data_IF_208705111849
#
_entry.id   IF_208705111849
#
_cell.length_a   1.000
_cell.length_b   1.000
_cell.length_c   1.000
_cell.angle_alpha   90.00
_cell.angle_beta   90.00
_cell.angle_gamma   90.00
#
_symmetry.space_group_name_H-M   'P 1'
#
loop_
_entity.id
_entity.type
_entity.pdbx_description
1 polymer ?
#
# COMPACT_ATOMS: atom_id res chain seq x y z
N UNK A 1 -3.56 24.19 7.68
CA UNK A 1 -4.70 24.56 6.20
C UNK A 1 -5.85 25.08 7.24
N UNK A 2 -6.78 26.03 7.50
CA UNK A 2 -8.35 26.23 8.32
C UNK A 2 -9.41 25.04 7.31
N UNK A 3 -10.28 24.66 8.09
CA UNK A 3 -11.31 23.81 7.60
C UNK A 3 -11.73 24.13 6.34
N UNK A 4 -12.16 25.73 6.51
CA UNK A 4 -12.92 26.44 5.46
C UNK A 4 -12.33 26.79 4.44
N UNK A 5 -11.01 26.69 4.23
CA UNK A 5 -10.24 26.82 2.88
C UNK A 5 -10.67 25.92 2.23
N UNK A 6 -10.22 24.60 2.71
CA UNK A 6 -10.34 23.21 2.24
C UNK A 6 -11.38 22.87 1.42
N UNK A 7 -12.85 23.51 2.16
CA UNK A 7 -14.06 23.31 1.83
C UNK A 7 -14.16 24.00 0.88
N UNK A 8 -13.68 25.45 0.81
CA UNK A 8 -13.84 26.37 -0.55
C UNK A 8 -13.11 25.65 -2.37
N UNK A 9 -11.42 25.10 -1.82
CA UNK A 9 -11.07 24.30 -2.86
C UNK A 9 -11.60 23.29 -3.22
N UNK A 10 -12.36 22.43 -2.25
CA UNK A 10 -13.06 21.28 -3.35
C UNK A 10 -14.98 21.58 -3.97
N UNK A 11 -15.30 22.90 -3.60
CA UNK A 11 -16.40 23.28 -3.87
C UNK A 11 -16.35 23.93 -5.20
N UNK A 12 -14.90 24.65 -5.11
CA UNK A 12 -14.24 25.24 -6.93
C UNK A 12 -13.83 23.71 -7.40
N UNK A 13 -13.62 22.88 -7.22
CA UNK A 13 -12.87 21.99 -7.96
C UNK A 13 -14.07 21.40 -8.60
N UNK A 14 -15.39 21.27 -7.81
CA UNK A 14 -16.49 20.25 -8.27
C UNK A 14 -17.89 21.06 -8.88
N UNK A 15 -17.34 22.58 -9.13
CA UNK A 15 -18.03 23.60 -9.95
C UNK A 15 -17.07 23.70 -11.58
N UNK A 16 -15.56 22.95 -11.63
CA UNK A 16 -15.23 22.82 -13.11
C UNK A 16 -15.31 21.53 -13.75
N UNK A 17 -15.84 20.88 -13.24
CA UNK A 17 -16.26 19.55 -13.61
C UNK A 17 -17.19 19.01 -14.35
N UNK A 18 -17.79 20.42 -15.26
CA UNK A 18 -19.30 20.06 -16.10
C UNK A 18 -18.70 20.74 -17.42
N UNK A 19 -17.43 20.94 -17.77
CA UNK A 19 -17.24 22.05 -18.80
C UNK A 19 -16.39 20.20 -19.68
N UNK A 20 -16.77 19.56 -20.66
CA UNK A 20 -15.95 19.13 -21.31
C UNK A 20 -15.11 19.41 -22.71
N UNK A 21 -13.97 19.55 -22.17
CA UNK A 21 -12.33 20.21 -22.97
C UNK A 21 -11.55 21.20 -21.72
N UNK A 22 -11.75 20.99 -20.72
CA UNK A 22 -11.23 21.97 -19.40
C UNK A 22 -10.81 21.06 -18.56
N UNK A 23 -10.42 19.94 -18.86
CA UNK A 23 -10.18 19.31 -17.77
C UNK A 23 -8.36 19.29 -17.54
N UNK A 24 -7.71 20.12 -18.92
CA UNK A 24 -6.38 20.03 -18.40
C UNK A 24 -5.81 21.69 -17.94
N UNK A 25 -6.37 22.74 -18.02
CA UNK A 25 -6.88 23.52 -17.24
C UNK A 25 -6.53 23.63 -15.85
N UNK A 26 -7.48 22.88 -15.43
CA UNK A 26 -7.74 22.77 -14.05
C UNK A 26 -6.62 22.04 -13.27
N UNK A 27 -6.36 20.86 -13.94
CA UNK A 27 -4.90 20.21 -13.57
C UNK A 27 -3.67 21.45 -13.32
N UNK A 28 -3.29 22.08 -14.47
CA UNK A 28 -2.51 22.96 -14.28
C UNK A 28 -2.55 23.83 -13.43
N UNK A 29 -3.93 24.30 -12.89
CA UNK A 29 -4.06 25.17 -11.93
C UNK A 29 -4.05 24.40 -10.62
N UNK A 30 -4.31 22.97 -10.40
CA UNK A 30 -3.91 22.22 -9.29
C UNK A 30 -2.84 22.09 -8.80
N UNK A 31 -1.93 22.11 -10.09
CA UNK A 31 -0.01 21.58 -9.86
C UNK A 31 0.22 22.97 -9.30
N UNK A 32 -0.26 24.51 -9.64
CA UNK A 32 0.12 25.72 -9.12
C UNK A 32 0.15 26.06 -7.76
N UNK A 33 -1.14 24.96 -7.07
CA UNK A 33 -1.42 25.82 -5.66
C UNK A 33 -0.89 24.31 -4.93
N UNK A 34 -0.17 23.11 -5.26
CA UNK A 34 0.67 22.35 -4.40
C UNK A 34 2.20 22.74 -4.47
N UNK A 35 2.41 23.62 -3.68
CA UNK A 35 4.09 23.63 -3.78
C UNK A 35 4.78 22.89 -3.20
N UNK A 36 4.68 21.57 -3.67
CA UNK A 36 5.31 20.50 -3.08
C UNK A 36 5.94 19.99 -4.05
N UNK A 37 7.45 20.09 -4.35
CA UNK A 37 8.50 19.18 -5.11
C UNK A 37 7.74 17.52 -5.07
N UNK A 38 7.15 17.15 -5.54
CA UNK A 38 6.92 15.79 -5.42
C UNK A 38 7.86 14.79 -6.53
N UNK A 39 8.80 15.77 -7.34
CA UNK A 39 9.19 14.95 -8.75
C UNK A 39 10.24 13.65 -8.10
N UNK A 40 10.51 13.76 -7.29
CA UNK A 40 10.88 12.35 -6.58
C UNK A 40 10.57 11.71 -5.46
N UNK A 41 9.39 12.27 -5.27
CA UNK A 41 9.01 11.38 -4.12
C UNK A 41 8.30 10.00 -4.98
N UNK A 42 8.31 8.86 -3.95
CA UNK A 42 7.94 7.64 -3.96
C UNK A 42 6.89 7.28 -2.50
N UNK A 43 6.07 6.82 -3.34
CA UNK A 43 5.10 5.94 -2.94
C UNK A 43 4.89 4.44 -2.64
N UNK A 44 5.47 3.61 -0.87
CA UNK A 44 4.98 2.19 -0.81
C UNK A 44 4.21 2.13 -0.18
N UNK A 45 2.89 0.89 -0.93
CA UNK A 45 2.09 0.76 -0.50
C UNK A 45 1.92 -0.35 0.05
N UNK A 46 2.12 -0.86 1.53
CA UNK A 46 1.81 -2.14 2.29
C UNK A 46 0.36 -2.65 2.50
N UNK A 47 -0.57 -3.82 1.21
CA UNK A 47 -1.38 -4.18 1.44
C UNK A 47 -1.23 -5.39 2.44
N UNK A 48 -2.11 -5.32 3.37
CA UNK A 48 -2.51 -6.51 4.81
C UNK A 48 -3.74 -6.78 4.54
N UNK A 49 -3.05 -7.84 3.73
CA UNK A 49 -4.82 -8.93 2.84
C UNK A 49 -5.30 -9.58 4.05
N UNK A 50 -6.39 -9.59 3.93
CA UNK A 50 -7.47 -10.39 5.29
C UNK A 50 -8.40 -9.77 6.36
N UNK A 51 -7.93 -8.54 6.54
CA UNK A 51 -8.33 -7.63 7.46
C UNK A 51 -8.10 -7.97 8.44
N UNK A 52 -6.76 -7.03 8.29
CA UNK A 52 -6.21 -6.71 9.90
C UNK A 52 -6.75 -6.40 11.20
N UNK A 53 -6.95 -7.02 12.39
CA UNK A 53 -7.43 -6.78 13.48
C UNK A 53 -6.78 -5.50 13.80
N UNK A 54 -7.69 -4.35 13.84
CA UNK A 54 -6.73 -3.03 14.96
C UNK A 54 -7.27 -2.79 16.36
N UNK A 55 -7.65 -3.59 17.03
CA UNK A 55 -8.34 -3.58 18.51
C UNK A 55 -6.87 -4.08 18.89
N UNK A 56 -5.96 -5.08 18.35
CA UNK A 56 -5.21 -6.05 18.60
C UNK A 56 -3.86 -5.50 18.28
N UNK A 57 -3.78 -5.30 17.06
CA UNK A 57 -2.56 -3.84 16.19
C UNK A 57 -2.79 -2.69 17.29
N UNK A 58 -3.55 -1.82 17.93
CA UNK A 58 -3.57 -0.54 18.36
C UNK A 58 -4.67 -0.38 19.07
N UNK A 59 -4.02 -0.94 20.96
CA UNK A 59 -5.17 -1.02 21.59
C UNK A 59 -5.42 0.30 22.69
N UNK A 60 -6.79 0.20 22.19
CA UNK A 60 -7.71 1.62 23.00
C UNK A 60 -7.45 2.00 24.61
N UNK A 61 -6.21 2.88 24.89
CA UNK A 61 -6.22 2.57 26.60
C UNK A 61 -7.34 3.09 27.19
N UNK A 62 -7.92 4.04 26.62
CA UNK A 62 -9.12 4.87 27.52
C UNK A 62 -10.11 4.36 27.99
N UNK A 63 -10.80 2.38 26.65
CA UNK A 63 -10.88 2.32 26.90
C UNK A 63 -10.94 0.57 27.27
N UNK A 64 -9.50 0.69 27.79
CA UNK A 64 -9.42 -0.78 27.66
C UNK A 64 -10.20 -1.97 28.27
N UNK A 65 -10.75 -1.24 29.69
CA UNK A 65 -11.86 -2.46 30.39
C UNK A 65 -13.00 -2.88 29.45
N UNK A 66 -13.78 -1.68 28.16
CA UNK A 66 -14.46 -2.37 27.58
C UNK A 66 -13.95 -3.17 26.71
N UNK A 67 -12.54 -3.00 25.92
CA UNK A 67 -11.73 -3.66 25.33
C UNK A 67 -11.35 -4.96 25.49
N UNK A 68 -11.13 -5.31 26.76
CA UNK A 68 -11.28 -6.36 27.59
C UNK A 68 -12.35 -7.34 27.76
N UNK A 69 -13.21 -6.65 28.15
CA UNK A 69 -14.45 -7.32 28.19
C UNK A 69 -15.23 -7.59 27.17
N UNK A 70 -15.19 -7.36 25.81
CA UNK A 70 -15.59 -7.88 24.68
C UNK A 70 -14.15 -8.94 24.12
N UNK A 71 -13.06 -8.91 24.32
CA UNK A 71 -11.98 -9.97 24.47
C UNK A 71 -11.37 -10.59 25.35
N UNK A 72 -12.24 -11.16 26.17
CA UNK A 72 -11.53 -11.84 27.23
C UNK A 72 -10.52 -12.80 27.05
N UNK A 73 -10.31 -13.21 26.20
CA UNK A 73 -9.45 -14.51 25.27
C UNK A 73 -8.14 -14.28 24.73
N UNK A 74 -8.47 -12.59 23.41
CA UNK A 74 -7.66 -12.83 22.49
C UNK A 74 -6.72 -11.58 22.93
N UNK A 75 -7.46 -10.91 24.09
CA UNK A 75 -7.01 -9.26 24.36
C UNK A 75 -5.23 -9.15 24.63
N UNK A 76 -4.69 -8.40 23.86
CA UNK A 76 -3.30 -7.94 24.47
C UNK A 76 -3.74 -7.52 25.99
N UNK A 77 -2.44 -7.81 26.76
CA UNK A 77 -2.36 -7.96 27.91
C UNK A 77 -1.68 -5.82 28.76
N UNK A 78 -2.35 -5.65 29.73
CA UNK A 78 -1.84 -4.28 30.32
C UNK A 78 -0.86 -4.78 30.86
N UNK A 79 -0.26 -6.00 31.71
CA UNK A 79 0.85 -5.76 32.08
C UNK A 79 1.61 -7.22 32.05
N UNK A 80 2.98 -7.40 32.50
CA UNK A 80 3.78 -8.35 31.92
C UNK A 80 4.29 -8.29 31.13
N UNK A 81 5.32 -9.31 30.42
CA UNK A 81 6.27 -8.94 29.35
C UNK A 81 5.30 -9.01 27.90
N UNK A 82 4.34 -9.43 27.68
CA UNK A 82 3.77 -9.42 26.48
C UNK A 82 2.83 -8.10 26.67
N UNK A 83 2.98 -7.17 27.56
CA UNK A 83 1.93 -6.11 27.54
C UNK A 83 2.08 -5.32 26.17
N UNK A 84 1.32 -4.45 26.03
CA UNK A 84 1.14 -3.60 24.72
C UNK A 84 2.12 -2.32 25.26
N UNK A 85 2.82 -1.99 23.91
CA UNK A 85 3.78 -0.76 24.43
C UNK A 85 2.82 0.41 24.43
N UNK A 86 3.21 0.90 25.27
CA UNK A 86 2.23 2.58 25.32
C UNK A 86 3.06 3.59 24.29
N UNK A 87 2.01 4.15 23.24
CA UNK A 87 2.58 4.93 22.30
C UNK A 87 3.38 6.16 22.64
N UNK A 88 2.24 6.90 23.29
CA UNK A 88 3.17 8.21 24.23
C UNK A 88 1.57 8.68 25.32
N UNK A 89 2.43 8.50 26.30
CA UNK A 89 1.64 9.01 27.82
C UNK A 89 1.59 10.74 27.90
N UNK A 90 2.35 11.39 27.48
CA UNK A 90 2.60 12.36 27.30
C UNK A 90 1.03 13.46 26.66
N UNK A 91 -0.06 11.89 25.85
CA UNK A 91 -0.93 12.72 25.08
C UNK A 91 -2.25 12.79 25.94
N UNK A 92 -3.40 13.34 25.75
CA UNK A 92 -4.49 13.61 26.36
C UNK A 92 -5.00 12.16 26.55
N UNK A 93 -5.94 11.42 27.68
CA UNK A 93 -6.11 10.51 28.07
C UNK A 93 -6.95 9.60 26.90
N UNK A 94 -8.20 10.61 26.36
CA UNK A 94 -8.82 10.19 25.11
C UNK A 94 -7.68 9.76 23.61
N UNK A 95 -6.58 10.09 24.03
CA UNK A 95 -5.99 9.90 22.78
C UNK A 95 -4.55 9.16 22.77
N UNK A 96 -4.26 8.69 23.30
CA UNK A 96 -3.73 7.36 24.74
C UNK A 96 -4.05 6.53 23.84
N UNK A 97 -2.81 5.60 23.43
CA UNK A 97 -3.24 4.41 22.62
C UNK A 97 -1.88 3.36 22.75
N UNK A 98 -1.92 2.01 23.29
CA UNK A 98 -1.32 0.74 23.04
C UNK A 98 -0.85 0.10 21.65
N UNK A 99 0.68 -0.13 21.53
CA UNK A 99 0.55 -0.81 20.35
C UNK A 99 0.98 -2.76 20.76
N UNK A 100 0.57 -3.29 20.14
CA UNK A 100 1.02 -4.70 20.05
C UNK A 100 2.53 -4.45 20.39
N UNK A 101 2.86 -5.49 21.38
CA UNK A 101 4.28 -5.83 21.90
C UNK A 101 4.82 -6.44 20.42
N UNK A 102 4.80 -6.68 19.16
CA UNK A 102 5.41 -6.92 18.68
C UNK A 102 6.13 -5.31 17.55
N UNK A 103 5.26 -4.62 17.84
CA UNK A 103 5.75 -3.34 17.13
C UNK A 103 6.29 -2.22 17.83
N UNK A 104 7.31 -2.93 18.67
CA UNK A 104 8.98 -1.89 19.07
C UNK A 104 9.28 -1.26 18.03
N UNK A 105 9.73 -1.32 16.72
CA UNK A 105 10.58 -0.22 15.08
C UNK A 105 9.22 0.21 15.19
N UNK A 106 7.94 0.45 15.19
CA UNK A 106 6.63 1.54 14.93
C UNK A 106 6.95 2.23 15.98
N UNK A 107 7.14 1.87 17.61
CA UNK A 107 7.56 2.80 18.29
C UNK A 107 9.00 3.87 18.47
N UNK A 108 9.71 2.98 17.76
CA UNK A 108 10.69 3.49 17.42
C UNK A 108 10.83 4.43 16.50
N UNK A 109 9.65 4.83 15.55
CA UNK A 109 9.76 5.12 14.22
C UNK A 109 8.75 6.49 14.86
N UNK A 110 7.74 6.44 15.39
CA UNK A 110 7.03 7.28 16.34
C UNK A 110 7.62 8.22 16.90
N UNK A 111 8.71 8.01 17.96
CA UNK A 111 9.42 8.59 18.65
C UNK A 111 10.17 9.38 17.84
N UNK A 112 10.79 9.17 16.71
CA UNK A 112 11.65 9.55 16.07
C UNK A 112 10.71 10.99 14.81
N UNK A 113 9.63 11.06 15.11
CA UNK A 113 8.60 11.55 14.12
C UNK A 113 8.14 11.23 12.98
N UNK A 114 8.65 9.86 12.27
CA UNK A 114 8.68 9.07 10.93
C UNK A 114 7.46 7.99 11.35
N UNK A 115 6.57 7.95 11.90
CA UNK A 115 5.34 7.59 11.88
C UNK A 115 4.05 8.12 12.71
N UNK A 116 2.96 7.70 11.75
CA UNK A 116 1.37 8.93 11.66
C UNK A 116 0.61 7.67 12.48
N UNK A 117 -0.15 7.61 13.06
CA UNK A 117 -1.52 5.99 13.22
C UNK A 117 -2.68 7.08 12.26
N UNK A 118 -3.51 6.45 11.95
CA UNK A 118 -4.53 6.58 10.91
C UNK A 118 -5.69 5.79 11.76
N UNK A 119 -6.56 5.81 12.43
CA UNK A 119 -7.32 5.14 13.26
C UNK A 119 -8.49 4.93 12.50
N UNK A 120 -9.40 4.47 12.62
CA UNK A 120 -10.69 4.05 12.11
C UNK A 120 -10.79 4.31 10.50
N UNK A 121 -10.33 3.93 9.77
CA UNK A 121 -9.94 3.86 7.94
C UNK A 121 -11.00 2.97 7.43
N UNK A 122 -11.82 3.59 7.08
CA UNK A 122 -13.32 2.33 6.06
C UNK A 122 -13.75 3.41 5.20
N UNK A 123 -14.70 2.89 4.46
CA UNK A 123 -15.57 3.64 3.99
C UNK A 123 -17.80 3.43 4.30
N UNK A 124 -18.05 4.09 3.64
CA UNK A 124 -19.84 4.08 4.68
C UNK A 124 -20.23 2.56 3.81
N UNK A 125 -21.17 1.93 4.53
CA UNK A 125 -21.49 0.68 4.66
C UNK A 125 -20.61 -0.31 3.47
N UNK A 126 -19.33 -0.46 4.59
CA UNK A 126 -18.52 -1.37 3.96
C UNK A 126 -18.87 -2.63 3.93
N UNK A 127 -18.63 -3.50 2.81
CA UNK A 127 -18.59 -4.76 2.33
C UNK A 127 -17.73 -5.70 3.00
N UNK A 128 -18.07 -6.39 3.03
CA UNK A 128 -17.02 -7.66 4.22
C UNK A 128 -16.82 -8.97 3.83
N UNK A 129 -16.85 -9.00 2.06
CA UNK A 129 -16.34 -9.94 1.12
C UNK A 129 -14.97 -9.07 0.83
N UNK A 130 -13.66 -10.06 1.03
CA UNK A 130 -12.61 -9.54 0.79
C UNK A 130 -12.65 -9.25 -0.91
N UNK A 131 -12.48 -9.63 -1.85
CA UNK A 131 -12.96 -9.80 -3.19
C UNK A 131 -13.66 -8.04 -3.45
N UNK A 132 -14.34 -7.91 -2.97
CA UNK A 132 -15.41 -6.34 -3.62
C UNK A 132 -14.49 -5.26 -2.74
N UNK A 133 -14.19 -5.72 -1.19
CA UNK A 133 -13.36 -4.52 -0.12
C UNK A 133 -12.80 -4.29 -0.84
N UNK A 134 -11.55 -5.02 -1.69
CA UNK A 134 -10.02 -4.98 -2.60
C UNK A 134 -10.26 -4.29 -3.67
N UNK A 135 -11.59 -4.54 -4.24
CA UNK A 135 -11.47 -3.68 -5.44
C UNK A 135 -12.39 -2.31 -5.24
N UNK A 136 -12.70 -2.22 -4.10
CA UNK A 136 -13.94 -0.67 -3.85
C UNK A 136 -11.92 0.38 -2.84
N UNK A 137 -11.10 -0.05 -2.65
CA UNK A 137 -9.82 0.04 -2.13
C UNK A 137 -8.90 0.30 -3.32
N UNK A 138 -8.74 -0.43 -4.54
CA UNK A 138 -8.36 -0.66 -5.49
C UNK A 138 -8.81 0.99 -6.50
N UNK A 139 -9.74 0.72 -7.22
CA UNK A 139 -11.17 1.85 -7.63
C UNK A 139 -11.37 3.12 -6.77
N UNK A 140 -11.17 3.30 -5.22
CA UNK A 140 -11.17 4.12 -4.55
C UNK A 140 -13.12 4.97 -4.78
N UNK A 141 -13.81 3.95 -5.61
CA UNK A 141 -15.01 3.50 -5.93
C UNK A 141 -16.31 3.92 -4.28
N UNK A 142 -17.58 3.93 -4.58
CA UNK A 142 -17.85 3.58 -3.24
C UNK A 142 -18.43 1.53 -3.46
N UNK A 143 -18.54 1.32 -4.56
CA UNK A 143 -18.64 -0.13 -4.95
C UNK A 143 -19.68 -0.34 -5.42
N UNK A 144 -20.45 0.68 -5.67
CA UNK A 144 -22.13 1.45 -6.68
C UNK A 144 -21.54 1.60 -7.97
N UNK A 145 -20.57 2.18 -8.42
CA UNK A 145 -20.02 2.81 -9.68
C UNK A 145 -19.97 1.62 -10.82
N UNK A 146 -19.18 0.43 -10.19
CA UNK A 146 -18.89 -0.79 -11.14
C UNK A 146 -20.33 -0.77 -12.69
N UNK A 147 -21.14 -0.51 -12.02
CA UNK A 147 -22.42 -0.26 -13.36
C UNK A 147 -22.52 0.55 -13.96
N UNK A 148 -21.24 1.92 -13.84
CA UNK A 148 -21.20 2.92 -14.64
C UNK A 148 -20.13 3.07 -15.22
N UNK A 149 -19.31 2.01 -15.40
CA UNK A 149 -17.82 2.23 -16.58
C UNK A 149 -16.68 2.49 -15.71
N UNK A 150 -16.77 2.42 -13.85
CA UNK A 150 -15.70 2.63 -13.50
C UNK A 150 -14.05 1.90 -13.32
N UNK A 151 -13.88 0.96 -14.79
CA UNK A 151 -12.57 0.64 -14.41
C UNK A 151 -11.52 0.54 -14.06
N UNK A 152 -11.20 2.25 -13.70
CA UNK A 152 -10.10 2.14 -13.35
C UNK A 152 -9.64 2.36 -11.41
N UNK A 153 -8.26 2.03 -11.31
CA UNK A 153 -8.40 2.58 -10.31
C UNK A 153 -7.76 3.61 -9.92
N UNK A 154 -7.87 4.19 -8.39
CA UNK A 154 -7.36 5.57 -7.98
C UNK A 154 -5.49 5.95 -8.23
N UNK A 155 -4.84 4.77 -7.93
CA UNK A 155 -3.39 5.08 -8.53
C UNK A 155 -3.23 5.50 -9.62
N UNK A 156 -3.51 4.45 -10.61
CA UNK A 156 -3.69 4.96 -12.33
C UNK A 156 -4.14 6.26 -12.60
N UNK A 157 -5.10 6.72 -12.35
CA UNK A 157 -5.35 7.76 -11.95
C UNK A 157 -5.35 9.24 -11.10
N UNK A 158 -4.16 8.94 -10.17
CA UNK A 158 -3.25 9.89 -9.77
C UNK A 158 -2.10 9.79 -10.85
N UNK A 159 -1.35 8.89 -11.24
CA UNK A 159 -0.62 8.65 -12.03
C UNK A 159 -0.23 9.36 -13.42
N UNK A 160 -1.88 8.89 -13.94
CA UNK A 160 -2.51 10.16 -15.45
C UNK A 160 -2.06 11.30 -15.09
N UNK A 161 -3.26 11.67 -13.69
CA UNK A 161 -2.75 13.04 -13.36
C UNK A 161 -1.79 14.07 -13.10
N UNK A 162 -0.75 13.52 -12.36
CA UNK A 162 0.14 13.94 -11.59
C UNK A 162 1.26 13.83 -12.57
N UNK A 163 1.57 12.23 -13.00
CA UNK A 163 3.05 12.13 -13.95
C UNK A 163 2.85 11.55 -15.22
N UNK A 164 1.58 12.79 -15.95
CA UNK A 164 1.31 12.12 -17.44
C UNK A 164 2.71 12.47 -18.45
N UNK A 165 3.58 13.11 -17.79
CA UNK A 165 4.90 13.40 -18.62
C UNK A 165 5.81 12.05 -18.78
N UNK A 166 5.61 11.37 -18.07
CA UNK A 166 5.92 10.04 -17.69
C UNK A 166 5.09 8.82 -18.05
N UNK A 167 3.87 8.50 -18.39
CA UNK A 167 3.00 8.17 -19.11
C UNK A 167 4.25 7.61 -20.53
N UNK A 168 4.37 6.07 -20.90
CA UNK A 168 4.53 5.34 -22.04
C UNK A 168 6.46 6.05 -21.50
N UNK A 169 7.25 5.78 -20.74
CA UNK A 169 8.16 6.18 -20.94
C UNK A 169 8.77 4.91 -20.60
N UNK A 170 10.28 4.38 -20.66
CA UNK A 170 10.55 3.27 -20.76
C UNK A 170 11.36 2.42 -19.44
N UNK A 171 10.65 2.62 -18.58
CA UNK A 171 10.51 2.53 -17.35
C UNK A 171 8.90 2.37 -16.93
N UNK A 172 8.81 1.56 -15.89
CA UNK A 172 7.04 1.64 -15.45
C UNK A 172 6.94 2.59 -14.19
N UNK A 173 6.05 3.05 -14.16
CA UNK A 173 5.97 4.68 -13.03
C UNK A 173 5.10 3.68 -11.91
N UNK A 174 4.43 2.35 -11.97
CA UNK A 174 3.96 1.66 -11.32
C UNK A 174 5.01 0.14 -11.03
N UNK A 175 5.21 -0.49 -9.59
CA UNK A 175 6.06 -1.68 -9.68
C UNK A 175 4.89 -2.36 -8.43
N UNK A 176 4.89 -3.09 -8.28
CA UNK A 176 3.70 -4.49 -7.93
C UNK A 176 4.98 -5.55 -7.73
N UNK A 177 4.82 -5.99 -6.80
CA UNK A 177 6.27 -7.07 -6.14
C UNK A 177 5.32 -8.09 -5.34
N UNK A 178 5.54 -9.65 -5.37
CA UNK A 178 4.88 -10.87 -5.11
C UNK A 178 3.49 -10.93 -5.50
N UNK A 179 2.71 -12.25 -4.95
CA UNK A 179 1.78 -12.63 -5.52
C UNK A 179 0.83 -11.49 -6.09
N UNK A 180 0.32 -12.03 -7.76
CA UNK A 180 -0.45 -11.37 -8.09
C UNK A 180 -1.70 -11.33 -7.25
N UNK A 181 -2.41 -10.16 -7.13
CA UNK A 181 -3.30 -9.54 -6.78
C UNK A 181 -4.27 -9.20 -7.99
N UNK A 182 -5.55 -8.45 -7.89
CA UNK A 182 -5.93 -7.53 -8.93
C UNK A 182 -5.00 -6.43 -9.32
N UNK A 183 -4.33 -5.82 -10.66
CA UNK A 183 -3.94 -4.99 -10.82
C UNK A 183 -4.76 -3.69 -11.22
N UNK A 184 -5.40 -4.20 -10.64
CA UNK A 184 -6.99 -2.70 -11.09
C UNK A 184 -6.67 -1.43 -10.57
N UNK A 185 -5.80 -1.46 -9.35
CA UNK A 185 -5.13 -0.35 -8.75
C UNK A 185 -4.34 0.89 -9.48
N UNK A 186 -3.87 -0.16 -10.27
CA UNK A 186 -2.91 0.93 -11.40
C UNK A 186 -3.54 1.23 -12.85
N UNK A 187 -4.47 0.44 -13.03
CA UNK A 187 -5.78 0.84 -14.34
C UNK A 187 -5.56 2.27 -14.76
N UNK A 188 -5.19 3.26 -15.29
CA UNK A 188 -5.61 4.24 -15.62
C UNK A 188 -7.13 4.33 -16.32
N UNK A 189 -7.65 5.70 -16.56
CA UNK A 189 -9.04 5.80 -16.79
C UNK A 189 -8.99 5.74 -18.80
N UNK A 190 -7.34 5.79 -19.03
CA UNK A 190 -6.94 6.22 -20.41
C UNK A 190 -5.91 5.16 -20.66
N UNK A 191 -5.08 4.65 -19.65
CA UNK A 191 -3.57 4.17 -19.65
C UNK A 191 -3.47 3.01 -18.92
N UNK A 192 -3.47 2.02 -19.30
CA UNK A 192 -3.72 0.55 -19.08
C UNK A 192 -2.10 -0.42 -18.66
N UNK A 193 -1.07 0.50 -18.96
CA UNK A 193 0.39 0.16 -18.81
C UNK A 193 1.26 0.64 -18.06
N UNK A 194 0.35 1.11 -17.05
CA UNK A 194 1.22 2.37 -15.50
C UNK A 194 2.08 1.25 -14.98
N UNK A 195 1.99 0.10 -14.67
CA UNK A 195 2.76 -0.84 -13.96
C UNK A 195 2.97 -1.69 -14.13
N UNK A 196 3.93 -3.06 -13.98
CA UNK A 196 4.59 -3.85 -14.27
C UNK A 196 4.57 -4.69 -12.80
N UNK A 197 4.03 -6.36 -12.64
CA UNK A 197 4.14 -6.77 -11.42
C UNK A 197 5.36 -7.95 -11.91
N UNK A 198 6.17 -8.19 -10.52
CA UNK A 198 7.34 -8.83 -10.30
C UNK A 198 6.72 -9.96 -9.44
N UNK A 199 6.01 -11.17 -10.43
CA UNK A 199 6.19 -12.24 -9.34
C UNK A 199 7.42 -12.97 -8.67
N UNK A 200 6.69 -13.30 -7.41
CA UNK A 200 7.56 -13.72 -6.16
C UNK A 200 8.39 -12.20 -5.52
N UNK A 201 9.35 -12.54 -5.02
CA UNK A 201 9.80 -11.74 -3.76
C UNK A 201 11.42 -10.78 -3.95
N UNK A 202 11.83 -11.07 -5.72
CA UNK A 202 13.11 -10.80 -6.08
C UNK A 202 13.04 -10.33 -7.60
N UNK A 203 13.86 -9.63 -7.83
CA UNK A 203 13.79 -9.09 -9.61
C UNK A 203 14.92 -9.79 -10.12
N UNK A 204 15.83 -10.72 -9.43
CA UNK A 204 16.94 -11.13 -9.99
C UNK A 204 16.21 -12.42 -11.13
N UNK A 205 16.59 -12.03 -12.63
CA UNK A 205 16.27 -12.82 -13.48
C UNK A 205 14.67 -12.44 -13.86
N UNK A 206 13.84 -11.82 -13.41
CA UNK A 206 13.05 -11.75 -13.95
C UNK A 206 13.16 -10.94 -15.48
N UNK A 207 14.10 -9.68 -16.29
CA UNK A 207 13.86 -9.94 -17.06
C UNK A 207 14.12 -11.11 -18.19
N UNK A 208 15.37 -12.27 -18.06
CA UNK A 208 15.55 -13.46 -18.65
C UNK A 208 14.20 -14.18 -18.54
N UNK A 209 13.78 -14.10 -17.76
CA UNK A 209 12.24 -15.19 -17.80
C UNK A 209 11.44 -14.61 -19.01
N UNK A 210 11.34 -13.11 -18.92
CA UNK A 210 10.26 -12.50 -19.43
C UNK A 210 10.97 -12.54 -20.54
N UNK A 211 11.91 -12.11 -21.47
CA UNK A 211 12.64 -12.06 -22.93
C UNK A 211 12.86 -14.15 -23.18
N UNK A 212 12.84 -15.02 -22.56
CA UNK A 212 12.27 -15.94 -23.34
C UNK A 212 11.22 -16.49 -23.60
N UNK A 213 10.20 -15.71 -23.10
CA UNK A 213 8.52 -15.81 -23.35
C UNK A 213 8.52 -15.11 -24.57
N UNK A 214 9.32 -14.21 -25.14
CA UNK A 214 8.87 -13.48 -26.20
C UNK A 214 8.95 -14.01 -27.78
N UNK A 215 7.86 -14.03 -28.31
CA UNK A 215 8.12 -14.14 -29.68
C UNK A 215 8.58 -13.17 -31.08
N UNK A 216 8.78 -13.33 -31.88
CA UNK A 216 9.02 -12.35 -33.23
C UNK A 216 7.66 -11.81 -33.82
N UNK A 217 7.67 -10.86 -33.51
CA UNK A 217 6.15 -10.32 -34.26
C UNK A 217 5.90 -10.40 -35.67
N UNK A 218 4.63 -10.89 -36.28
CA UNK A 218 4.53 -10.83 -37.17
C UNK A 218 4.80 -9.77 -38.40
N UNK A 219 4.93 -10.41 -39.43
CA UNK A 219 5.67 -9.48 -40.77
C UNK A 219 4.53 -8.47 -41.09
N UNK A 220 3.20 -8.66 -41.09
CA UNK A 220 2.00 -8.30 -41.47
C UNK A 220 1.04 -8.25 -40.65
N UNK A 221 0.43 -7.42 -40.54
CA UNK A 221 -0.61 -6.47 -39.19
C UNK A 221 -1.78 -6.38 -40.40
N UNK A 222 -2.74 -7.39 -40.30
CA UNK A 222 -4.23 -7.06 -40.81
C UNK A 222 -5.05 -5.96 -40.28
N UNK A 223 -5.39 -5.04 -41.08
CA UNK A 223 -6.14 -3.67 -41.18
C UNK A 223 -7.79 -4.29 -40.78
N UNK A 224 -7.75 -4.77 -39.74
CA UNK A 224 -9.28 -5.28 -39.02
C UNK A 224 -9.14 -5.39 -37.58
N UNK A 225 -10.10 -5.89 -36.69
CA UNK A 225 -10.61 -5.59 -35.46
C UNK A 225 -8.87 -7.21 -35.22
N UNK A 226 -9.60 -7.67 -36.22
CA UNK A 226 -8.03 -8.92 -35.54
C UNK A 226 -6.71 -8.85 -35.05
N UNK A 227 -6.06 -6.97 -36.30
CA UNK A 227 -5.29 -6.74 -36.29
C UNK A 227 -5.02 -5.76 -35.47
N UNK A 228 -6.15 -5.29 -34.99
CA UNK A 228 -6.12 -4.06 -33.80
C UNK A 228 -5.55 -4.76 -32.78
N UNK A 229 -6.02 -5.96 -32.23
CA UNK A 229 -5.67 -6.63 -31.27
C UNK A 229 -4.69 -7.13 -31.29
N UNK A 230 -4.09 -7.87 -32.65
CA UNK A 230 -2.29 -8.05 -32.78
C UNK A 230 -1.68 -7.17 -32.63
N UNK A 231 -1.95 -6.01 -32.75
CA UNK A 231 -1.40 -4.56 -32.72
C UNK A 231 -0.90 -4.62 -31.14
N UNK A 232 -1.83 -4.10 -30.52
CA UNK A 232 -1.89 -4.16 -29.22
C UNK A 232 -1.27 -4.71 -28.25
N UNK A 233 -1.24 -6.33 -28.49
CA UNK A 233 -0.55 -7.70 -28.02
C UNK A 233 0.77 -7.30 -27.90
N UNK A 234 1.09 -6.57 -29.42
CA UNK A 234 2.90 -6.17 -29.83
C UNK A 234 3.21 -5.32 -29.11
N UNK A 235 2.41 -4.07 -28.83
CA UNK A 235 2.89 -3.13 -27.99
C UNK A 235 2.59 -3.36 -26.83
N UNK A 236 2.19 -4.24 -26.51
CA UNK A 236 2.08 -4.45 -24.16
C UNK A 236 3.40 -5.44 -24.63
N UNK A 237 3.93 -6.27 -25.55
CA UNK A 237 5.06 -7.36 -25.41
C UNK A 237 6.58 -6.03 -25.71
N UNK A 238 6.46 -5.02 -26.78
CA UNK A 238 7.24 -4.47 -26.25
C UNK A 238 7.29 -3.58 -25.19
N UNK A 239 6.68 -3.10 -24.58
CA UNK A 239 6.39 -1.82 -23.23
C UNK A 239 7.12 -3.04 -21.99
N UNK A 240 6.72 -4.54 -22.26
CA UNK A 240 6.85 -5.07 -20.95
C UNK A 240 8.35 -5.29 -21.32
N UNK A 241 9.06 -5.92 -22.08
CA UNK A 241 10.65 -5.81 -22.16
C UNK A 241 11.45 -4.75 -21.82
N UNK A 242 11.00 -3.54 -22.15
CA UNK A 242 11.34 -2.17 -22.00
C UNK A 242 11.55 -1.85 -20.28
N UNK A 243 10.38 -2.38 -19.57
CA UNK A 243 10.03 -2.24 -18.28
C UNK A 243 10.59 -3.47 -17.46
N UNK A 244 10.99 -4.37 -17.48
CA UNK A 244 11.58 -5.72 -17.35
C UNK A 244 13.08 -5.32 -17.67
N UNK A 245 13.52 -4.52 -18.70
CA UNK A 245 15.24 -3.83 -18.56
C UNK A 245 15.08 -2.95 -17.85
N UNK A 246 14.64 -2.13 -17.62
CA UNK A 246 15.06 -1.22 -17.02
C UNK A 246 14.63 -1.48 -15.27
N UNK A 247 14.00 -2.41 -14.64
CA UNK A 247 13.85 -3.13 -13.31
C UNK A 247 14.77 -3.90 -13.47
N UNK A 248 15.32 -4.51 -14.48
CA UNK A 248 16.99 -5.41 -14.52
C UNK A 248 18.20 -4.35 -13.85
N UNK A 249 17.94 -3.53 -14.50
CA UNK A 249 19.55 -2.84 -14.41
C UNK A 249 19.39 -1.38 -13.49
N UNK A 250 18.18 -1.48 -13.10
CA UNK A 250 18.08 -0.63 -11.66
C UNK A 250 18.70 -2.00 -10.18
N UNK A 251 17.64 -2.99 -10.19
CA UNK A 251 18.14 -4.10 -9.72
C UNK A 251 19.73 -4.36 -9.21
N UNK A 252 20.32 -4.78 -10.75
CA UNK A 252 21.79 -4.67 -10.80
C UNK A 252 22.46 -3.47 -10.25
N UNK A 253 22.18 -2.39 -10.37
CA UNK A 253 23.11 -0.89 -10.08
C UNK A 253 22.80 -0.68 -8.53
N UNK A 254 21.49 -1.48 -8.13
CA UNK A 254 21.34 -1.06 -6.73
C UNK A 254 22.19 -1.95 -5.57
N UNK A 255 21.97 -1.79 -4.36
CA UNK A 255 22.46 -2.52 -3.29
C UNK A 255 21.55 -2.04 -2.00
N UNK A 256 21.87 -2.99 -1.37
CA UNK A 256 20.81 -2.93 0.55
C UNK A 256 22.43 -2.52 1.13
N UNK A 257 22.13 -1.59 2.38
CA UNK A 257 22.83 -1.60 2.99
C UNK A 257 22.51 -2.03 4.78
N UNK A 258 21.11 -2.49 4.65
CA UNK A 258 21.11 -3.24 5.92
C UNK A 258 20.50 -4.38 5.31
N UNK A 259 20.66 -5.53 6.73
CA UNK A 259 19.99 -6.65 6.42
C UNK A 259 18.64 -6.77 6.90
N UNK A 260 18.03 -7.77 6.12
CA UNK A 260 16.79 -8.01 6.01
C UNK A 260 16.71 -9.63 6.77
N UNK A 261 14.99 -9.87 7.59
CA UNK A 261 14.72 -11.43 7.52
C UNK A 261 14.94 -12.07 6.32
N UNK A 262 14.49 -13.21 6.32
CA UNK A 262 13.91 -14.27 5.11
C UNK A 262 12.32 -14.50 5.13
N UNK A 263 11.56 -13.35 5.89
CA UNK A 263 10.47 -13.48 5.40
C UNK A 263 9.86 -12.51 4.00
N UNK A 264 8.20 -12.79 3.65
CA UNK A 264 7.71 -12.33 2.34
C UNK A 264 7.95 -11.18 2.29
N UNK A 265 7.70 -10.50 3.47
CA UNK A 265 7.41 -8.79 2.77
C UNK A 265 8.93 -8.10 3.35
N UNK A 266 9.85 -8.60 4.39
CA UNK A 266 11.42 -8.39 4.08
C UNK A 266 11.97 -8.74 2.89
N UNK A 267 12.10 -9.77 2.24
CA UNK A 267 12.01 -9.94 0.72
C UNK A 267 11.33 -8.97 -0.34
N UNK A 268 10.51 -8.30 -0.57
CA UNK A 268 9.77 -7.76 -1.29
C UNK A 268 10.17 -6.13 -0.87
N UNK A 269 10.44 -5.53 0.07
CA UNK A 269 11.22 -4.73 0.33
C UNK A 269 12.15 -4.31 0.46
N UNK A 270 13.31 -5.10 0.47
CA UNK A 270 14.60 -5.29 0.55
C UNK A 270 14.82 -4.94 -1.24
N UNK A 271 13.66 -5.44 -2.11
CA UNK A 271 13.74 -5.51 -3.72
C UNK A 271 13.53 -4.30 -3.90
N UNK A 272 12.46 -2.99 -3.37
CA UNK A 272 11.94 -2.20 -3.49
C UNK A 272 13.22 -1.24 -3.14
N UNK A 273 13.89 -1.30 -1.90
CA UNK A 273 15.01 -0.29 -1.41
C UNK A 273 15.92 -0.63 -2.33
N UNK A 274 16.22 -1.48 -2.70
CA UNK A 274 17.62 -1.88 -4.17
C UNK A 274 16.99 -1.30 -5.50
N UNK A 275 15.66 -1.48 -5.58
CA UNK A 275 15.74 -0.81 -7.38
C UNK A 275 15.43 0.91 -7.33
N UNK A 276 15.20 1.44 -5.51
CA UNK A 276 14.92 2.78 -5.29
C UNK A 276 16.90 3.51 -5.60
N UNK A 277 17.70 2.39 -4.87
CA UNK A 277 18.98 2.59 -5.10
C UNK A 277 19.86 2.65 -6.24
N UNK A 278 19.50 1.65 -7.08
CA UNK A 278 19.26 1.54 -8.32
C UNK A 278 19.26 2.18 -9.48
N UNK A 279 18.08 3.42 -8.64
CA UNK A 279 18.01 4.97 -9.68
C UNK A 279 16.90 4.53 -10.39
N UNK A 280 15.55 3.03 -10.08
CA UNK A 280 14.39 3.57 -10.83
C UNK A 280 13.42 4.24 -10.51
N UNK A 281 13.26 5.25 -11.58
CA UNK A 281 12.53 6.22 -11.12
C UNK A 281 10.89 6.18 -11.02
N UNK A 282 10.54 4.90 -10.72
CA UNK A 282 9.38 4.74 -10.63
C UNK A 282 9.00 5.33 -9.15
N UNK A 283 7.48 5.86 -9.36
CA UNK A 283 6.76 6.48 -8.22
C UNK A 283 5.78 5.60 -7.29
N UNK A 284 5.04 4.65 -7.44
CA UNK A 284 4.64 3.96 -6.82
C UNK A 284 4.99 2.19 -6.75
N UNK A 285 5.29 1.88 -5.21
CA UNK A 285 5.40 0.25 -5.17
C UNK A 285 4.80 0.23 -4.63
N UNK A 286 3.90 -0.86 -4.71
CA UNK A 286 2.67 -2.19 -3.75
C UNK A 286 3.50 -2.95 -3.57
N UNK A 287 3.69 -3.63 -2.39
CA UNK A 287 4.28 -5.12 -1.09
C UNK A 287 3.08 -5.80 -1.23
N UNK A 288 2.90 -6.61 -0.33
CA UNK A 288 1.62 -7.45 0.19
C UNK A 288 1.93 -8.51 1.58
N UNK A 289 1.68 -8.37 2.40
CA UNK A 289 1.61 -9.19 3.45
C UNK A 289 0.29 -9.87 3.53
N UNK A 290 -0.06 -10.49 3.01
CA UNK A 290 -1.34 -11.48 3.01
C UNK A 290 -1.03 -12.71 4.58
N UNK A 291 -2.42 -13.05 4.79
CA UNK A 291 -2.85 -14.03 6.28
C UNK A 291 -3.45 -13.30 7.29
N UNK A 292 -4.06 -12.48 7.23
CA UNK A 292 -4.74 -11.60 8.05
C UNK A 292 -6.28 -11.97 8.45
N UNK A 293 -6.29 -13.17 7.67
CA UNK A 293 -7.96 -13.31 7.78
C UNK A 293 -8.03 -14.73 8.94
N UNK A 294 -7.61 -14.04 10.17
CA UNK A 294 -7.42 -14.38 11.59
C UNK A 294 -8.85 -14.79 12.22
N UNK A 295 -9.57 -15.71 11.52
CA UNK A 295 -11.13 -16.66 12.10
C UNK A 295 -10.74 -17.48 13.47
N UNK A 296 -9.74 -18.05 13.45
CA UNK A 296 -9.31 -18.90 14.20
C UNK A 296 -7.72 -18.91 13.99
N UNK A 297 -7.25 -19.24 15.29
CA UNK A 297 -5.05 -19.01 15.69
C UNK A 297 -5.23 -17.78 15.66
N UNK A 298 -5.84 -16.65 15.79
CA UNK A 298 -5.49 -15.54 15.88
C UNK A 298 -4.47 -15.27 17.07
N UNK A 299 -4.71 -15.56 18.21
CA UNK A 299 -3.74 -16.19 19.39
C UNK A 299 -3.66 -18.24 19.23
N UNK A 300 -2.55 -18.64 19.89
CA UNK A 300 -2.59 -20.18 20.09
C UNK A 300 -3.28 -20.56 21.56
N UNK A 301 -3.81 -19.67 22.49
CA UNK A 301 -4.07 -19.96 23.40
C UNK A 301 -4.51 -18.91 24.41
N UNK A 302 -6.14 -19.13 25.05
CA UNK A 302 -6.60 -17.67 25.60
C UNK A 302 -5.43 -17.03 26.68
N UNK A 303 -5.26 -15.78 26.64
CA UNK A 303 -4.56 -14.89 27.11
C UNK A 303 -2.90 -14.91 26.36
N UNK A 304 -2.68 -15.46 25.54
CA UNK A 304 -1.43 -15.18 25.04
C UNK A 304 -1.33 -14.77 23.60
N UNK A 305 0.00 -14.04 23.45
CA UNK A 305 -0.29 -13.60 22.12
C UNK A 305 0.66 -14.12 20.95
N UNK A 306 1.31 -15.28 21.77
CA UNK A 306 1.46 -16.57 20.59
C UNK A 306 0.13 -16.52 18.72
N UNK A 307 0.67 -16.41 17.92
CA UNK A 307 -0.40 -16.83 17.27
C UNK A 307 -0.15 -16.43 16.07
N UNK A 308 -1.37 -16.34 14.77
CA UNK A 308 -0.84 -15.94 13.28
C UNK A 308 -0.77 -14.77 13.57
N UNK A 309 -1.42 -13.57 14.40
CA UNK A 309 -1.69 -11.95 14.10
C UNK A 309 -0.23 -12.10 14.71
N UNK A 310 0.23 -12.37 15.71
CA UNK A 310 1.75 -12.00 16.22
C UNK A 310 3.04 -12.17 15.22
N UNK A 311 2.54 -13.02 14.72
CA UNK A 311 3.93 -13.44 13.45
C UNK A 311 3.75 -12.57 12.51
N UNK A 312 2.39 -12.40 11.87
CA UNK A 312 2.01 -11.31 10.99
C UNK A 312 2.19 -9.59 11.19
N UNK A 313 2.47 -9.31 12.70
CA UNK A 313 2.72 -8.21 13.06
C UNK A 313 4.20 -8.31 13.57
N UNK A 314 5.10 -9.20 13.94
CA UNK A 314 6.77 -9.27 13.98
C UNK A 314 7.24 -9.07 12.53
N UNK A 315 6.45 -9.50 11.53
CA UNK A 315 6.78 -10.01 10.11
C UNK A 315 6.88 -8.57 9.71
N UNK A 316 5.89 -7.38 9.58
CA UNK A 316 5.39 -6.20 9.33
C UNK A 316 6.27 -5.25 10.08
N UNK A 317 6.61 -5.49 11.49
CA UNK A 317 7.79 -4.51 11.89
C UNK A 317 8.77 -4.44 11.76
N UNK A 318 9.37 -6.33 11.31
CA UNK A 318 10.96 -6.08 11.08
C UNK A 318 10.96 -5.85 9.45
N UNK A 319 9.99 -6.17 8.79
CA UNK A 319 10.23 -5.78 7.64
C UNK A 319 9.97 -4.09 7.36
N UNK A 320 9.49 -3.43 8.01
CA UNK A 320 9.02 -1.61 7.77
C UNK A 320 10.99 -0.96 8.33
N UNK A 321 11.11 -1.78 9.72
CA UNK A 321 12.51 -1.33 10.34
C UNK A 321 13.53 -1.38 9.64
N UNK A 322 13.77 -2.46 9.19
CA UNK A 322 14.97 -2.48 8.07
C UNK A 322 15.03 -1.89 6.91
N UNK A 323 13.65 -1.84 6.06
CA UNK A 323 13.40 -1.01 4.81
C UNK A 323 13.63 0.47 5.61
N UNK A 324 12.86 1.37 6.27
CA UNK A 324 13.50 2.44 6.41
C UNK A 324 14.97 3.21 7.36
N UNK A 325 15.62 1.55 7.52
CA UNK A 325 16.73 2.19 8.43
C UNK A 325 17.55 1.68 6.84
N UNK A 326 17.72 1.21 5.57
CA UNK A 326 18.48 0.80 4.37
C UNK A 326 18.37 2.23 3.98
N UNK A 327 16.54 2.39 3.57
CA UNK A 327 16.30 3.89 2.39
C UNK A 327 17.18 5.08 3.15
N UNK A 328 16.84 5.02 4.41
CA UNK A 328 18.41 6.31 5.54
C UNK A 328 19.28 5.79 5.09
N UNK A 329 20.06 5.07 5.52
CA UNK A 329 21.48 4.78 4.95
C UNK A 329 21.82 4.94 3.53
N UNK A 330 20.79 4.96 3.02
CA UNK A 330 21.38 5.36 1.52
C UNK A 330 20.69 6.66 1.14
N UNK A 331 20.44 7.48 1.84
CA UNK A 331 20.20 9.10 2.15
C UNK A 331 18.77 8.85 1.06
N UNK A 332 17.88 8.46 0.78
CA UNK A 332 16.69 8.19 0.16
C UNK A 332 15.52 8.46 1.23
N UNK A 333 15.92 8.93 2.40
CA UNK A 333 14.89 8.73 3.46
C UNK A 333 13.80 10.08 3.49
N UNK A 334 14.04 11.09 2.52
CA UNK A 334 12.94 12.52 2.32
C UNK A 334 12.41 12.17 0.75
N UNK A 335 12.91 11.01 0.03
CA UNK A 335 11.81 10.51 -1.12
C UNK A 335 11.39 9.89 -1.04
N UNK A 336 10.88 8.70 0.27
CA UNK A 336 10.33 8.06 0.89
C UNK A 336 9.34 8.04 1.55
N UNK A 337 7.87 7.60 1.05
CA UNK A 337 6.94 7.93 2.10
C UNK A 337 5.80 6.05 1.72
N UNK A 338 5.70 5.85 2.95
CA UNK A 338 4.86 4.27 3.18
C UNK A 338 3.64 4.38 3.68
N UNK A 339 2.61 3.71 2.90
CA UNK A 339 1.31 3.34 3.77
C UNK A 339 0.54 2.22 3.68
N UNK A 340 0.27 1.71 5.01
CA UNK A 340 -0.05 0.23 5.24
C UNK A 340 -1.51 0.50 4.61
N UNK A 341 -2.37 -0.50 4.32
CA UNK A 341 -4.20 -0.39 4.28
C UNK A 341 -4.26 -1.72 4.15
N UNK A 342 -5.56 -2.09 5.07
CA UNK A 342 -6.37 -3.81 4.50
C UNK A 342 -7.46 -2.92 4.08
N UNK A 343 -7.99 -4.20 3.09
CA UNK A 343 -9.75 -4.10 2.51
C UNK A 343 -10.46 -3.58 3.75
N UNK A 344 -10.68 -4.20 5.12
CA UNK A 344 -11.06 -3.90 6.49
C UNK A 344 -10.91 -4.26 7.25
N UNK A 345 -11.62 -4.12 8.33
CA UNK A 345 -10.73 -4.56 10.09
C UNK A 345 -11.64 -5.70 10.28
N UNK A 346 -11.57 -6.22 11.72
CA UNK A 346 -12.53 -7.08 12.02
C UNK A 346 -13.27 -6.38 13.55
N UNK A 347 -14.02 -7.15 13.74
CA UNK A 347 -15.65 -7.40 14.48
C UNK A 347 -14.70 -6.70 16.44
N UNK A 348 -15.12 -5.32 16.79
CA UNK A 348 -14.54 -5.59 17.99
C UNK A 348 -14.76 -6.32 19.28
N UNK A 349 -15.91 -7.29 19.10
CA UNK A 349 -15.88 -8.85 19.84
C UNK A 349 -15.35 -9.36 19.35
N UNK A 350 -14.60 -10.47 20.05
CA UNK A 350 -13.96 -11.88 19.68
C UNK A 350 -14.40 -12.87 19.29
N UNK A 351 -14.55 -13.97 18.66
CA UNK A 351 -15.16 -15.02 18.12
C UNK A 351 -15.08 -16.24 19.23
N UNK A 352 -15.55 -16.99 18.74
CA UNK A 352 -15.07 -18.66 20.03
C UNK A 352 -14.46 -18.87 19.35
N UNK A 353 -13.32 -18.85 18.14
CA UNK A 353 -12.40 -19.89 17.77
C UNK A 353 -10.93 -19.09 18.37
N UNK A 354 -10.83 -18.31 19.15
CA UNK A 354 -9.30 -17.94 19.34
C UNK A 354 -9.13 -16.62 18.16
N UNK A 355 -10.36 -15.95 18.01
CA UNK A 355 -9.95 -15.05 16.58
C UNK A 355 -11.38 -14.20 16.45
N UNK A 356 -11.29 -12.96 15.63
CA UNK A 356 -12.21 -12.12 15.18
C UNK A 356 -13.03 -12.40 13.76
N UNK A 357 -14.11 -12.39 13.76
CA UNK A 357 -14.90 -12.06 12.11
C UNK A 357 -14.61 -11.02 11.53
N UNK A 358 -14.63 -10.74 9.96
CA UNK A 358 -14.92 -9.16 9.45
C UNK A 358 -15.53 -8.24 10.28
N UNK A 359 -15.03 -7.30 10.38
CA UNK A 359 -15.45 -5.45 10.64
C UNK A 359 -15.36 -4.63 9.72
N UNK A 360 -15.11 -3.80 10.01
CA UNK A 360 -15.44 -2.27 8.87
C UNK A 360 -14.04 -1.58 8.86
N UNK A 361 -13.35 -0.92 10.29
CA UNK A 361 -12.37 -0.09 10.07
C UNK A 361 -11.40 -1.17 10.86
N UNK A 362 -10.11 -0.58 9.61
CA UNK A 362 -8.67 -0.95 10.04
C UNK A 362 -7.50 0.40 10.54
N UNK A 363 -6.59 0.04 11.26
CA UNK A 363 -5.54 1.32 11.53
C UNK A 363 -5.12 1.48 10.05
N UNK A 364 -4.27 2.43 9.78
CA UNK A 364 -3.52 2.81 8.69
C UNK A 364 -2.16 3.31 9.15
N UNK A 365 -1.00 2.81 9.04
CA UNK A 365 0.14 3.74 9.30
C UNK A 365 0.99 3.99 7.94
N UNK A 366 1.15 5.29 8.18
CA UNK A 366 1.68 6.19 7.30
C UNK A 366 3.72 6.51 8.10
N UNK A 367 4.61 6.20 7.34
CA UNK A 367 6.01 5.99 7.68
C UNK A 367 6.60 7.14 6.97
N UNK A 368 8.13 7.47 7.17
CA UNK A 368 9.01 8.02 6.12
C UNK A 368 9.22 9.39 6.71
N UNK A 369 9.99 10.11 6.54
CA UNK A 369 10.51 11.19 7.01
C UNK A 369 9.63 12.62 6.64
N UNK A 370 9.25 12.02 5.43
CA UNK A 370 8.52 13.25 4.98
C UNK A 370 7.12 13.51 5.40
N UNK A 371 6.66 12.93 6.46
CA UNK A 371 5.20 12.52 6.81
C UNK A 371 5.08 14.36 8.18
N UNK A 372 6.50 14.89 8.30
CA UNK A 372 6.50 15.74 9.70
C UNK A 372 5.54 17.47 9.30
#
# INVERSE_FOLDING_TARGET
MKRRNFIKLTATASAIGLLPGQMSHALNIGKKYINCDISNRKLVLIYLGGGNDGLNTIVPLNQYDLYSNLRPTIKVSDSGANSFINLDSSLDDNQQVGLHPSLTGFKNLYDSGYLRILQSVGYPSQNKSHFASTDVYSTGNDGNSWLNGGDSGWIGRFIESYYYDLVQQTFPIGVEIGSKTSSLGFHGAEEHGLSLNIEGQDASGFYSVLSGLGGEAPSFIPNSHYGEELQYIIDNDQITTLYSEAISNAFNNGSNSTSYDDSDLSNQLKTVARLISGGLESKVYLVKLNGFDTHFSQIQSANDIQGDHNELLTELNNAISSFMQDISSQGFQDDVVGLTFSEFGRKAKENGNLGTDHGEIAPMFVFGSAIN
#
